data_IF_811157789096
#
_entry.id   IF_811157789096
#
_cell.length_a   1.000
_cell.length_b   1.000
_cell.length_c   1.000
_cell.angle_alpha   90.00
_cell.angle_beta   90.00
_cell.angle_gamma   90.00
#
_symmetry.space_group_name_H-M   'P 1'
#
loop_
_entity.id
_entity.type
_entity.pdbx_description
1 polymer ?
#
# COMPACT_ATOMS: atom_id res chain seq x y z
N UNK A 1 -7.15 -8.39 -7.47
CA UNK A 1 -7.42 -7.67 -6.36
C UNK A 1 -8.75 -7.21 -5.68
N UNK A 2 -9.46 -6.47 -6.90
CA UNK A 2 -10.72 -6.18 -6.45
C UNK A 2 -11.92 -7.27 -6.41
N UNK A 3 -11.73 -8.24 -7.33
CA UNK A 3 -12.61 -9.16 -6.64
C UNK A 3 -12.90 -9.76 -5.25
N UNK A 4 -11.64 -9.79 -5.30
CA UNK A 4 -10.85 -10.69 -3.69
C UNK A 4 -11.65 -8.87 -2.52
N UNK A 5 -10.88 -8.06 -2.69
CA UNK A 5 -11.38 -6.89 -1.94
C UNK A 5 -12.74 -6.71 -1.64
N UNK A 6 -13.47 -7.43 -2.50
CA UNK A 6 -15.35 -7.22 -2.58
C UNK A 6 -15.75 -8.28 -1.80
N UNK A 7 -15.21 -9.81 -1.80
CA UNK A 7 -15.62 -10.40 -0.77
C UNK A 7 -15.28 -10.21 0.23
N UNK A 8 -13.98 -9.88 0.71
CA UNK A 8 -13.40 -9.17 2.48
C UNK A 8 -14.21 -7.87 2.44
N UNK A 9 -14.66 -7.14 2.06
CA UNK A 9 -15.74 -5.93 2.41
C UNK A 9 -16.48 -6.47 3.01
N UNK A 10 -17.11 -7.81 2.18
CA UNK A 10 -18.48 -7.77 2.64
C UNK A 10 -18.77 -8.79 3.42
N UNK A 11 -17.78 -10.04 3.69
CA UNK A 11 -17.40 -10.61 5.13
C UNK A 11 -17.25 -9.65 6.11
N UNK A 12 -16.15 -8.66 6.24
CA UNK A 12 -15.83 -7.81 7.22
C UNK A 12 -17.00 -7.32 8.13
N UNK A 13 -17.95 -6.26 6.91
CA UNK A 13 -19.15 -6.20 7.66
C UNK A 13 -20.11 -6.70 8.22
N UNK A 14 -20.22 -8.27 7.66
CA UNK A 14 -21.34 -9.46 8.41
C UNK A 14 -20.12 -9.89 9.62
N UNK A 15 -19.00 -9.74 9.60
CA UNK A 15 -18.23 -10.63 10.49
C UNK A 15 -16.70 -9.57 10.49
N UNK A 16 -17.23 -8.84 11.68
CA UNK A 16 -15.89 -7.84 12.26
C UNK A 16 -14.32 -8.76 12.70
N UNK A 17 -14.71 -9.48 13.64
CA UNK A 17 -13.36 -10.16 13.85
C UNK A 17 -13.11 -10.74 12.89
N UNK A 18 -13.34 -11.14 11.73
CA UNK A 18 -12.84 -11.76 10.51
C UNK A 18 -11.44 -10.73 10.39
N UNK A 19 -12.39 -8.96 10.24
CA UNK A 19 -11.90 -8.24 9.54
C UNK A 19 -10.39 -7.66 10.32
N UNK A 20 -11.05 -7.95 11.53
CA UNK A 20 -9.88 -7.69 12.55
C UNK A 20 -8.83 -8.44 12.75
N UNK A 21 -8.90 -10.23 12.24
CA UNK A 21 -7.86 -10.78 12.44
C UNK A 21 -6.98 -11.22 10.83
N UNK A 22 -7.58 -10.60 9.56
CA UNK A 22 -7.25 -10.38 8.23
C UNK A 22 -6.20 -9.11 8.58
N UNK A 23 -6.62 -8.14 9.09
CA UNK A 23 -5.42 -7.02 9.54
C UNK A 23 -4.28 -7.56 10.14
N UNK A 24 -4.67 -8.38 11.19
CA UNK A 24 -3.47 -8.80 11.72
C UNK A 24 -2.80 -9.57 11.24
N UNK A 25 -3.16 -10.64 9.93
CA UNK A 25 -2.03 -11.14 8.87
C UNK A 25 -1.59 -10.19 8.08
N UNK A 26 -2.55 -9.66 7.90
CA UNK A 26 -1.66 -8.42 6.68
C UNK A 26 -0.15 -7.47 7.31
N UNK A 27 -0.30 -7.02 8.86
CA UNK A 27 0.58 -6.53 9.15
C UNK A 27 1.60 -7.78 9.43
N UNK A 28 1.33 -8.79 9.88
CA UNK A 28 2.47 -9.61 9.91
C UNK A 28 3.02 -10.01 8.69
N UNK A 29 2.16 -9.95 7.44
CA UNK A 29 2.84 -10.52 6.32
C UNK A 29 3.14 -9.50 5.23
N UNK A 30 3.15 -8.19 5.78
CA UNK A 30 3.54 -6.91 5.08
C UNK A 30 3.59 -5.78 6.33
N UNK A 31 4.92 -5.95 7.13
CA UNK A 31 4.74 -4.79 8.19
C UNK A 31 4.64 -3.22 7.97
N UNK A 32 5.23 -2.96 6.64
CA UNK A 32 4.66 -1.82 5.88
C UNK A 32 3.72 -1.00 5.54
N UNK A 33 2.67 -1.75 6.03
CA UNK A 33 1.40 -1.49 5.83
C UNK A 33 0.83 -0.71 7.66
N UNK A 34 1.99 -0.70 7.92
CA UNK A 34 2.19 -0.20 9.55
C UNK A 34 3.37 0.89 8.72
N UNK A 35 3.13 2.03 9.13
CA UNK A 35 4.55 3.33 8.59
C UNK A 35 5.87 3.15 9.75
N UNK A 36 6.26 1.85 9.75
CA UNK A 36 6.88 2.26 10.87
C UNK A 36 8.32 1.45 10.42
N UNK A 37 9.22 1.99 9.75
CA UNK A 37 10.77 1.23 9.89
C UNK A 37 11.55 1.21 11.30
N UNK A 38 11.53 0.32 11.75
CA UNK A 38 12.07 -0.25 12.94
C UNK A 38 13.79 -0.47 12.29
N UNK A 39 14.72 0.25 13.41
CA UNK A 39 16.28 -0.69 13.21
C UNK A 39 16.68 -1.92 13.53
N UNK A 40 17.79 -2.73 13.01
CA UNK A 40 18.19 -3.60 14.27
C UNK A 40 18.41 -3.29 15.40
N UNK A 41 17.90 -3.62 16.27
CA UNK A 41 19.01 -3.17 17.55
C UNK A 41 19.99 -4.19 18.11
N UNK A 42 20.79 -3.69 19.03
CA UNK A 42 22.30 -4.09 19.55
C UNK A 42 21.74 -5.50 19.95
N UNK A 43 22.43 -6.83 19.86
CA UNK A 43 21.96 -7.77 19.92
C UNK A 43 21.26 -8.63 19.20
N UNK A 44 20.32 -8.01 18.06
CA UNK A 44 19.32 -8.88 17.66
C UNK A 44 20.20 -9.38 16.56
N UNK A 45 20.01 -10.94 16.04
CA UNK A 45 20.36 -11.67 15.44
C UNK A 45 19.80 -10.84 13.68
N UNK A 46 20.67 -11.02 12.50
CA UNK A 46 20.31 -10.69 11.04
C UNK A 46 19.45 -11.57 10.92
N UNK A 47 18.87 -12.38 11.35
CA UNK A 47 17.67 -13.16 11.14
C UNK A 47 16.38 -12.97 11.53
N UNK A 48 16.06 -12.67 13.14
CA UNK A 48 15.11 -12.28 13.22
C UNK A 48 14.74 -10.62 13.03
N UNK A 49 16.13 -9.90 12.63
CA UNK A 49 16.02 -8.76 11.93
C UNK A 49 14.81 -9.08 10.60
N UNK A 50 15.30 -9.69 10.10
CA UNK A 50 15.07 -9.69 8.32
C UNK A 50 13.73 -10.33 8.48
N UNK A 51 13.24 -11.22 9.21
CA UNK A 51 11.82 -11.88 9.66
C UNK A 51 11.05 -11.02 10.30
N UNK A 52 11.54 -9.81 11.35
CA UNK A 52 10.92 -9.05 11.80
C UNK A 52 10.65 -7.57 10.70
N UNK A 53 11.27 -7.36 9.39
CA UNK A 53 10.89 -6.71 8.48
C UNK A 53 10.05 -7.56 7.62
N UNK A 54 9.90 -8.69 7.50
CA UNK A 54 8.48 -9.14 7.00
C UNK A 54 9.62 -10.24 5.88
N UNK A 55 10.94 -10.69 5.60
CA UNK A 55 11.15 -11.69 5.02
C UNK A 55 11.18 -13.03 4.89
N UNK A 56 10.89 -13.59 4.42
CA UNK A 56 11.08 -14.89 4.88
C UNK A 56 12.38 -16.05 4.45
N UNK A 57 12.21 -17.25 5.62
CA UNK A 57 12.94 -17.95 4.87
C UNK A 57 13.05 -19.59 4.57
N UNK A 58 13.67 -19.97 3.90
CA UNK A 58 13.71 -21.35 3.02
C UNK A 58 13.96 -22.73 4.40
N UNK A 59 13.66 -23.86 3.84
CA UNK A 59 13.62 -25.07 5.03
C UNK A 59 15.13 -24.70 5.16
N UNK A 60 16.30 -24.52 4.15
CA UNK A 60 17.42 -24.42 4.42
C UNK A 60 18.33 -23.27 4.67
N UNK A 61 17.86 -22.57 5.25
CA UNK A 61 17.79 -21.21 5.99
C UNK A 61 18.77 -20.00 4.96
N UNK A 62 17.82 -19.79 4.39
CA UNK A 62 18.70 -19.54 3.05
C UNK A 62 17.05 -18.18 2.90
N UNK A 63 17.47 -16.32 3.63
CA UNK A 63 16.63 -15.63 2.99
C UNK A 63 16.09 -15.61 1.60
N UNK A 64 14.78 -15.61 1.80
CA UNK A 64 14.14 -15.36 0.29
C UNK A 64 14.85 -14.28 -0.45
N UNK A 65 14.87 -14.17 -2.14
CA UNK A 65 15.19 -13.24 -2.87
C UNK A 65 14.76 -11.86 -3.15
N UNK A 66 15.13 -10.67 -2.79
CA UNK A 66 14.39 -9.40 -2.89
C UNK A 66 13.51 -9.16 -3.51
N UNK A 67 13.27 -9.58 -5.20
CA UNK A 67 12.10 -9.39 -5.97
C UNK A 67 11.14 -10.60 -5.29
N UNK A 68 11.04 -11.91 -4.73
CA UNK A 68 10.15 -12.97 -4.59
C UNK A 68 9.48 -12.04 -2.82
N UNK A 69 10.35 -11.22 -2.25
CA UNK A 69 9.94 -10.66 -1.24
C UNK A 69 9.10 -9.05 -1.50
N UNK A 70 9.74 -8.46 -2.87
CA UNK A 70 9.03 -7.02 -2.97
C UNK A 70 7.84 -7.90 -4.10
N UNK A 71 7.57 -8.94 -4.31
CA UNK A 71 6.26 -9.02 -5.30
C UNK A 71 5.66 -9.96 -4.37
N UNK A 72 5.63 -10.34 -2.97
CA UNK A 72 4.85 -10.48 -2.09
C UNK A 72 4.06 -9.25 -1.07
N UNK A 73 4.91 -8.64 -0.90
CA UNK A 73 4.87 -7.10 -0.04
C UNK A 73 3.67 -6.33 -0.82
N UNK A 74 3.63 -5.91 -2.37
CA UNK A 74 3.61 -5.84 -3.39
C UNK A 74 2.15 -6.01 -3.67
N UNK A 75 1.57 -7.62 -3.07
CA UNK A 75 0.59 -8.34 -3.33
C UNK A 75 -0.15 -7.65 -2.39
N UNK A 76 -0.04 -8.23 -1.37
CA UNK A 76 -0.49 -7.63 -0.16
C UNK A 76 -0.74 -5.99 -0.05
N UNK A 77 0.14 -4.87 -0.34
CA UNK A 77 -0.48 -3.87 -0.30
C UNK A 77 -1.46 -3.42 -1.55
N UNK A 78 -1.81 -4.24 -2.75
CA UNK A 78 -2.41 -3.87 -3.66
C UNK A 78 -3.50 -4.21 -3.15
N UNK A 79 -3.79 -5.61 -2.17
CA UNK A 79 -5.41 -5.97 -1.80
C UNK A 79 -5.79 -4.98 -0.96
N UNK A 80 -4.86 -4.72 0.04
CA UNK A 80 -5.24 -3.93 1.39
C UNK A 80 -5.72 -2.47 0.65
N UNK A 81 -5.09 -1.49 -0.61
CA UNK A 81 -6.06 -0.63 -1.50
C UNK A 81 -6.78 -0.51 -1.92
N UNK A 82 -7.09 -1.70 -2.55
CA UNK A 82 -8.52 -2.41 -3.10
C UNK A 82 -9.26 -2.24 -2.03
N UNK A 83 -9.42 -3.30 -0.73
CA UNK A 83 -10.53 -3.10 0.45
C UNK A 83 -10.49 -1.72 0.23
N UNK A 84 -9.60 -0.96 0.61
CA UNK A 84 -10.28 0.58 0.87
C UNK A 84 -11.10 1.52 -0.38
N UNK A 85 -10.45 1.06 -1.62
CA UNK A 85 -11.43 2.00 -2.63
C UNK A 85 -12.84 0.77 -3.25
N UNK A 86 -13.00 -0.45 -2.04
CA UNK A 86 -13.93 -1.30 -2.89
C UNK A 86 -15.35 -0.79 -1.77
N UNK A 87 -16.56 -0.23 -2.78
CA UNK A 87 -17.58 0.10 -2.57
C UNK A 87 -18.71 -0.85 -1.33
N UNK A 88 -19.02 -0.65 -0.13
CA UNK A 88 -19.83 -1.49 0.33
C UNK A 88 -20.88 -2.61 -0.63
N UNK A 89 -21.57 -3.15 -0.20
CA UNK A 89 -22.75 -3.74 -0.76
C UNK A 89 -24.13 -3.03 -0.77
N UNK A 90 -24.98 -3.51 -1.80
CA UNK A 90 -26.10 -2.06 -1.90
C UNK A 90 -27.15 -2.22 -0.34
N UNK A 91 -27.33 -3.71 0.19
CA UNK A 91 -28.02 -3.82 0.86
C UNK A 91 -27.02 -3.41 2.31
N UNK A 92 -26.18 -4.07 2.25
CA UNK A 92 -25.08 -3.66 3.64
C UNK A 92 -25.57 -1.95 3.75
N UNK A 93 -25.10 -0.68 2.73
CA UNK A 93 -25.50 0.24 2.80
C UNK A 93 -27.21 0.58 3.17
N UNK A 94 -27.81 -0.06 3.04
CA UNK A 94 -29.26 0.03 3.01
C UNK A 94 -29.76 -0.23 4.40
N UNK A 95 -28.78 -1.03 5.05
CA UNK A 95 -28.61 -1.37 6.54
C UNK A 95 -28.20 -0.69 7.52
N UNK A 96 -27.51 0.66 6.64
CA UNK A 96 -26.67 1.97 7.82
C UNK A 96 -25.30 1.43 8.09
N UNK A 97 -24.58 0.71 7.45
CA UNK A 97 -23.26 -0.10 7.64
C UNK A 97 -22.14 0.89 7.10
N UNK A 98 -21.35 1.24 7.87
CA UNK A 98 -19.80 1.81 7.63
C UNK A 98 -19.07 0.92 6.90
N UNK A 99 -18.17 1.40 5.80
CA UNK A 99 -16.91 1.10 5.78
C UNK A 99 -15.77 0.55 6.84
N UNK A 100 -15.68 -0.61 6.98
CA UNK A 100 -14.75 -0.96 8.02
C UNK A 100 -13.18 -0.39 7.78
N UNK A 101 -12.81 0.04 6.73
CA UNK A 101 -11.15 0.36 6.56
C UNK A 101 -11.32 1.29 5.60
N UNK A 102 -11.78 2.61 5.91
CA UNK A 102 -12.22 4.09 5.01
C UNK A 102 -10.98 4.32 4.87
N UNK A 103 -11.82 5.86 3.38
CA UNK A 103 -10.16 6.55 3.22
C UNK A 103 -9.49 7.30 3.98
N UNK A 104 -10.09 7.15 5.11
CA UNK A 104 -9.28 8.26 6.05
C UNK A 104 -8.46 7.22 6.56
N UNK A 105 -8.13 5.80 6.35
CA UNK A 105 -6.79 5.28 6.54
C UNK A 105 -5.76 4.82 5.58
N UNK A 106 -6.34 5.36 4.48
CA UNK A 106 -5.55 5.33 3.50
C UNK A 106 -4.71 6.90 2.91
N UNK A 107 -5.19 7.70 3.59
CA UNK A 107 -5.05 9.60 3.88
C UNK A 107 -3.63 9.23 5.38
N UNK A 108 -3.84 8.54 6.29
CA UNK A 108 -2.87 8.35 7.57
C UNK A 108 -2.31 7.55 6.65
N UNK A 109 -2.22 6.42 5.99
CA UNK A 109 -1.07 5.64 5.76
C UNK A 109 -0.20 6.36 4.94
N UNK A 110 -0.73 7.07 3.83
CA UNK A 110 0.42 7.82 3.11
C UNK A 110 1.38 8.58 3.76
N UNK A 111 0.28 9.42 4.17
CA UNK A 111 0.93 11.08 4.78
C UNK A 111 1.92 10.60 6.36
N UNK A 112 1.66 9.36 7.04
CA UNK A 112 2.92 8.60 7.70
C UNK A 112 4.00 8.27 6.80
N UNK A 113 3.63 7.16 5.98
CA UNK A 113 4.56 7.06 5.26
C UNK A 113 6.09 8.07 4.03
N UNK A 114 5.18 9.08 4.27
CA UNK A 114 6.24 10.29 3.80
C UNK A 114 6.76 10.98 4.80
N UNK A 115 6.00 11.11 5.70
CA UNK A 115 6.95 11.47 7.28
C UNK A 115 8.41 10.65 7.52
N UNK A 116 8.33 9.28 7.33
CA UNK A 116 9.55 8.09 7.20
C UNK A 116 10.80 8.58 6.60
N UNK A 117 12.07 8.38 6.65
CA UNK A 117 13.04 8.29 5.65
C UNK A 117 12.82 7.26 5.28
N UNK A 118 13.10 7.23 3.85
CA UNK A 118 12.64 6.53 2.84
C UNK A 118 13.64 5.13 2.80
N UNK A 119 13.03 3.89 2.71
CA UNK A 119 13.83 2.50 2.39
C UNK A 119 14.29 2.16 0.84
N UNK A 120 15.25 1.95 0.07
CA UNK A 120 15.49 1.43 -1.13
C UNK A 120 14.90 0.03 -1.41
N UNK A 121 13.85 0.23 -2.73
CA UNK A 121 13.36 -0.65 -3.06
C UNK A 121 11.52 -0.88 -2.79
N UNK A 122 12.08 -0.77 -1.41
CA UNK A 122 10.71 -0.93 -0.48
C UNK A 122 9.69 0.01 -0.99
N UNK A 123 10.02 1.60 0.23
CA UNK A 123 9.15 2.30 -0.23
C UNK A 123 8.71 3.16 -1.57
N UNK A 124 9.80 3.36 -2.39
CA UNK A 124 9.31 3.02 -4.08
C UNK A 124 8.22 2.37 -4.50
N UNK A 125 8.47 0.94 -4.25
CA UNK A 125 7.26 -0.03 -4.83
C UNK A 125 6.09 0.32 -3.89
N UNK A 126 6.62 0.10 -2.35
CA UNK A 126 4.98 0.40 -1.81
C UNK A 126 4.08 1.49 -2.67
N UNK A 127 4.84 3.01 -2.44
CA UNK A 127 3.60 3.88 -2.87
C UNK A 127 3.52 4.23 -4.45
N UNK A 128 3.91 3.40 -4.83
CA UNK A 128 3.61 3.24 -6.60
C UNK A 128 2.32 2.40 -6.07
N UNK A 129 2.22 1.10 -5.89
CA UNK A 129 1.42 -0.06 -5.74
C UNK A 129 -0.30 0.99 -5.30
N UNK A 130 0.10 1.29 -3.95
CA UNK A 130 -0.55 1.87 -3.05
C UNK A 130 -1.64 2.99 -3.98
N UNK A 131 -0.62 3.79 -4.72
CA UNK A 131 -1.13 4.73 -5.56
C UNK A 131 -2.01 4.77 -6.65
N UNK A 132 -1.26 3.23 -7.27
CA UNK A 132 -1.81 2.78 -8.69
C UNK A 132 -3.47 2.66 -8.66
N UNK A 133 -3.42 1.67 -6.97
CA UNK A 133 -4.59 1.40 -6.40
C UNK A 133 -6.05 2.11 -6.05
N UNK A 134 -5.17 2.87 -5.45
CA UNK A 134 -5.97 4.17 -4.14
C UNK A 134 -5.72 5.41 -5.37
N UNK A 135 -5.07 6.28 -5.49
CA UNK A 135 -5.05 7.39 -5.97
C UNK A 135 -5.94 8.32 -6.51
N UNK A 136 -6.80 7.56 -7.57
CA UNK A 136 -8.02 7.82 -8.00
C UNK A 136 -8.87 8.18 -7.11
N UNK A 137 -9.35 7.41 -6.01
CA UNK A 137 -10.27 7.64 -5.01
C UNK A 137 -9.79 8.73 -3.86
N UNK A 138 -8.51 8.27 -3.48
CA UNK A 138 -8.02 9.75 -2.93
C UNK A 138 -8.39 10.95 -3.39
N UNK A 139 -7.88 11.23 -4.86
CA UNK A 139 -7.90 12.46 -5.45
C UNK A 139 -9.52 13.09 -5.36
N UNK A 140 -10.57 11.84 -5.69
CA UNK A 140 -12.15 12.17 -5.22
C UNK A 140 -12.34 12.57 -4.34
N UNK A 141 -11.67 11.89 -3.28
CA UNK A 141 -12.30 12.16 -1.61
C UNK A 141 -11.82 13.25 -0.83
N UNK A 142 -10.44 14.06 -1.07
CA UNK A 142 -9.57 15.17 -0.70
C UNK A 142 -9.09 16.07 -1.31
N UNK A 143 -9.52 16.06 -3.07
CA UNK A 143 -9.18 17.30 -3.89
C UNK A 143 -7.92 17.76 -3.86
N UNK A 144 -7.74 18.97 -3.69
CA UNK A 144 -6.87 19.96 -3.81
C UNK A 144 -5.77 19.58 -2.27
N UNK A 145 -6.08 18.82 -1.73
CA UNK A 145 -5.25 18.17 -0.54
C UNK A 145 -4.62 17.17 -0.68
N UNK A 146 -4.73 15.97 -1.67
CA UNK A 146 -4.05 15.14 -2.21
C UNK A 146 -3.68 15.59 -3.35
N UNK A 147 -3.71 17.04 -4.37
CA UNK A 147 -2.69 17.66 -5.10
C UNK A 147 -1.33 17.96 -4.26
N UNK A 148 -1.71 18.88 -3.23
CA UNK A 148 -0.41 18.69 -2.46
C UNK A 148 0.30 17.73 -1.89
N UNK A 149 -0.41 16.65 -1.30
CA UNK A 149 0.34 15.69 -1.39
C UNK A 149 1.32 15.20 -2.01
N UNK A 150 0.78 14.76 -3.76
CA UNK A 150 1.11 14.42 -4.34
C UNK A 150 2.51 15.61 -4.74
N UNK A 151 2.54 16.50 -4.80
CA UNK A 151 3.73 17.55 -4.52
C UNK A 151 4.53 17.45 -3.53
N UNK A 152 4.20 17.03 -2.56
CA UNK A 152 5.33 16.83 -1.47
C UNK A 152 5.73 15.62 -2.19
N UNK A 153 5.13 14.68 -2.20
CA UNK A 153 5.89 13.56 -2.79
C UNK A 153 6.56 13.67 -3.96
N UNK A 154 6.60 14.19 -4.86
CA UNK A 154 7.28 14.88 -6.19
C UNK A 154 8.14 15.53 -5.95
N UNK A 155 8.14 16.89 -5.18
CA UNK A 155 9.38 17.39 -4.77
C UNK A 155 10.31 17.57 -3.86
N UNK A 156 9.67 16.65 -2.57
CA UNK A 156 10.80 16.69 -1.64
C UNK A 156 10.96 15.12 -1.42
N UNK A 157 9.41 14.14 -1.25
CA UNK A 157 10.24 12.70 -0.93
C UNK A 157 10.61 11.98 -2.20
N UNK A 158 10.32 12.03 -3.21
CA UNK A 158 10.93 11.12 -4.31
C UNK A 158 12.57 11.82 -4.38
N UNK A 159 12.81 13.13 -4.13
CA UNK A 159 14.48 13.35 -4.27
C UNK A 159 15.30 12.31 -3.04
N UNK A 160 14.45 11.77 -1.98
CA UNK A 160 15.09 11.52 -0.96
C UNK A 160 14.70 9.98 -1.18
N UNK A 161 14.21 9.32 -2.03
CA UNK A 161 14.23 8.12 -2.48
C UNK A 161 15.85 7.77 -3.77
N UNK A 162 15.56 8.61 -4.68
CA UNK A 162 16.69 8.71 -5.28
C UNK A 162 18.15 8.91 -4.49
N UNK A 163 17.99 9.87 -3.27
CA UNK A 163 18.94 9.61 -2.92
C UNK A 163 19.77 8.69 -2.01
N UNK A 164 18.71 7.58 -1.20
CA UNK A 164 19.22 6.74 -0.82
C UNK A 164 19.11 5.34 -1.04
N UNK A 165 18.88 5.42 -2.96
CA UNK A 165 18.29 4.09 -3.36
C UNK A 165 19.84 4.25 -4.53
N UNK A 166 20.56 2.72 -4.20
CA UNK A 166 21.79 2.34 -5.02
C UNK A 166 21.65 2.07 -6.56
N UNK A 167 22.41 2.88 -7.50
CA UNK A 167 22.58 2.45 -8.82
C UNK A 167 21.60 1.26 -9.66
N UNK A 168 22.35 -0.11 -8.76
CA UNK A 168 21.74 -1.53 -9.13
C UNK A 168 19.88 -1.27 -8.69
N UNK A 169 19.47 -0.92 -7.72
CA UNK A 169 18.13 -0.71 -7.05
C UNK A 169 17.13 -0.12 -7.86
N UNK A 170 17.30 0.69 -8.91
CA UNK A 170 16.92 1.88 -9.65
C UNK A 170 15.15 1.43 -10.22
N UNK A 171 14.67 0.35 -10.27
CA UNK A 171 13.69 -0.67 -10.99
C UNK A 171 12.70 0.02 -10.40
N UNK A 172 12.24 -0.23 -9.12
CA UNK A 172 10.90 0.37 -8.57
C UNK A 172 10.88 2.07 -8.64
N UNK A 173 12.10 2.56 -8.53
CA UNK A 173 12.07 4.26 -8.64
C UNK A 173 11.61 4.88 -10.11
N UNK A 174 12.08 4.12 -11.38
CA UNK A 174 11.93 4.28 -12.78
C UNK A 174 10.25 4.24 -12.60
N UNK A 175 9.52 3.18 -11.97
CA UNK A 175 8.51 2.80 -12.07
C UNK A 175 7.56 3.61 -11.67
N UNK A 176 7.76 4.29 -9.95
CA UNK A 176 6.85 5.26 -9.51
C UNK A 176 7.32 6.60 -10.25
N UNK A 177 8.18 6.97 -10.84
CA UNK A 177 8.86 8.20 -11.33
C UNK A 177 7.73 8.52 -12.71
N UNK A 178 8.19 7.36 -13.59
CA UNK A 178 6.88 7.61 -14.81
C UNK A 178 5.09 7.33 -14.60
N UNK A 179 4.97 6.68 -13.44
CA UNK A 179 3.64 7.16 -13.07
C UNK A 179 3.43 8.52 -12.19
N UNK A 180 4.26 8.51 -11.35
CA UNK A 180 4.31 10.07 -11.05
C UNK A 180 4.05 11.57 -12.18
N UNK A 181 4.87 11.19 -13.22
CA UNK A 181 5.16 12.53 -14.42
C UNK A 181 3.95 12.32 -14.96
N UNK A 182 3.77 10.86 -15.38
CA UNK A 182 2.01 10.66 -16.24
C UNK A 182 1.13 11.46 -15.14
N UNK A 183 0.92 11.62 -13.92
CA UNK A 183 -0.20 12.01 -13.17
C UNK A 183 -0.07 13.64 -13.27
N UNK A 184 1.19 14.50 -13.32
CA UNK A 184 1.16 15.63 -13.67
C UNK A 184 1.09 16.02 -14.63
N UNK A 185 1.53 15.19 -15.92
CA UNK A 185 1.37 15.49 -17.19
C UNK A 185 -0.10 15.41 -17.60
N UNK A 186 -1.02 14.65 -17.29
CA UNK A 186 -2.82 14.36 -17.49
C UNK A 186 -3.41 15.18 -16.55
N UNK A 187 -2.95 16.01 -15.50
CA UNK A 187 -3.84 16.45 -14.41
C UNK A 187 -4.56 15.67 -13.68
N UNK A 188 -4.36 14.42 -14.08
CA UNK A 188 -5.38 13.75 -13.05
C UNK A 188 -4.66 11.68 -13.16
N UNK A 189 -5.72 11.22 -12.10
CA UNK A 189 -4.82 10.13 -11.36
C UNK A 189 -6.12 9.23 -12.15
N UNK A 190 -5.10 7.92 -12.78
CA UNK A 190 -6.48 7.03 -13.45
C UNK A 190 -6.74 6.34 -12.92
N UNK A 191 -7.82 5.71 -13.00
CA UNK A 191 -8.80 4.56 -12.22
C UNK A 191 -7.89 3.51 -12.16
N UNK A 192 -8.10 2.58 -11.33
CA UNK A 192 -7.41 1.09 -11.45
C UNK A 192 -7.72 0.30 -12.51
N UNK A 193 -6.98 -0.34 -13.26
CA UNK A 193 -7.09 -1.43 -14.00
C UNK A 193 -7.96 -2.41 -13.14
N UNK A 194 -9.12 -3.29 -13.34
CA UNK A 194 -10.01 -3.73 -12.75
C UNK A 194 -10.42 -3.57 -11.98
N UNK A 195 -10.93 -2.45 -11.74
CA UNK A 195 -11.84 -1.58 -11.29
C UNK A 195 -13.42 -2.36 -11.58
N UNK A 196 -13.65 -3.03 -10.28
CA UNK A 196 -15.71 -3.52 -10.67
C UNK A 196 -16.47 -2.86 -10.67
N UNK A 197 -17.28 -2.85 -11.39
CA UNK A 197 -18.59 -2.16 -12.19
C UNK A 197 -19.46 -1.75 -11.67
N UNK A 198 -19.89 -0.70 -11.06
CA UNK A 198 -21.24 -0.23 -10.21
C UNK A 198 -22.65 -1.48 -10.23
N UNK A 199 -22.84 -1.66 -11.07
CA UNK A 199 -23.39 -2.76 -11.24
C UNK A 199 -22.61 -4.29 -10.98
N UNK A 200 -21.93 -4.05 -10.27
CA UNK A 200 -21.73 -5.78 -9.96
C UNK A 200 -22.64 -6.83 -8.69
N UNK A 201 -22.63 -5.72 -7.78
CA UNK A 201 -23.68 -6.69 -6.22
C UNK A 201 -24.22 -5.28 -5.76
#
# INVERSE_FOLDING_TARGET
>A
AFAIAAVIVALWVDFPEFGRLLLAHFHRECPYLIPAFLPQVEGQSNEDYYEMLGYQYSEDGKVESQDKFLRRMSGVMRLYAAILVTPLKRSHIAEGNQHPLNMQEAWRWLTATLNLSPRPDISPTLLFDFLEVSGWMLCKTYGSQFSKLLQTLCAYYFPLIEQVTPDDCKGPVVRLKSFLEKILKDGEVPPPTGLLPRNFW
#
